data_IF_577372164417
#
_entry.id   IF_577372164417
#
_cell.length_a   1.000
_cell.length_b   1.000
_cell.length_c   1.000
_cell.angle_alpha   90.00
_cell.angle_beta   90.00
_cell.angle_gamma   90.00
#
_symmetry.space_group_name_H-M   'P 1'
#
loop_
_entity.id
_entity.type
_entity.pdbx_description
1 polymer ?
#
# COMPACT_ATOMS: atom_id res chain seq x y z
N UNK A 1 -5.51 6.14 15.64
CA UNK A 1 -4.18 5.01 15.13
C UNK A 1 -5.86 4.03 14.90
N UNK A 2 -6.19 3.07 15.71
CA UNK A 2 -7.34 2.31 15.23
C UNK A 2 -8.25 2.34 14.53
N UNK A 3 -8.24 4.10 14.32
CA UNK A 3 -9.73 3.91 12.90
C UNK A 3 -9.16 3.84 11.48
N UNK A 4 -7.62 4.24 11.26
CA UNK A 4 -6.72 3.59 10.34
C UNK A 4 -6.81 2.72 9.69
N UNK A 5 -6.09 2.01 11.06
CA UNK A 5 -5.81 0.33 10.90
C UNK A 5 -7.80 -0.35 10.41
N UNK A 6 -8.10 0.12 11.35
CA UNK A 6 -9.61 -1.05 10.90
C UNK A 6 -10.13 -0.61 9.25
N UNK A 7 -9.62 0.87 8.85
CA UNK A 7 -10.39 1.21 7.25
C UNK A 7 -9.44 0.58 6.52
N UNK A 8 -8.35 0.45 6.83
CA UNK A 8 -7.56 -0.30 6.00
C UNK A 8 -7.63 -1.95 6.47
N UNK A 9 -7.91 -2.38 7.22
CA UNK A 9 -8.35 -4.09 7.02
C UNK A 9 -10.11 -4.23 6.14
N UNK A 10 -10.84 -2.84 6.33
CA UNK A 10 -12.01 -2.77 5.69
C UNK A 10 -11.89 -2.84 3.96
N UNK A 11 -11.13 -2.03 3.68
CA UNK A 11 -10.11 -1.57 2.25
C UNK A 11 -9.99 -3.47 1.86
N UNK A 12 -9.05 -4.30 2.63
CA UNK A 12 -8.56 -5.65 2.39
C UNK A 12 -9.79 -6.37 2.11
N UNK A 13 -11.00 -6.22 3.37
CA UNK A 13 -11.99 -7.13 3.40
C UNK A 13 -13.25 -6.83 2.01
N UNK A 14 -13.20 -5.53 1.93
CA UNK A 14 -14.28 -4.97 0.68
C UNK A 14 -13.65 -5.43 -0.92
N UNK A 15 -12.44 -5.69 -0.96
CA UNK A 15 -11.49 -6.08 -2.75
C UNK A 15 -11.92 -7.52 -2.48
N UNK A 16 -11.61 -8.31 -0.75
CA UNK A 16 -11.88 -9.74 -1.11
C UNK A 16 -13.61 -10.03 -1.68
N UNK A 17 -14.40 -8.97 -1.47
CA UNK A 17 -15.48 -9.48 -1.90
C UNK A 17 -15.49 -9.58 -3.43
N UNK A 18 -14.63 -8.29 -4.10
CA UNK A 18 -14.10 -8.47 -5.47
C UNK A 18 -13.63 -9.52 -6.49
N UNK A 19 -13.14 -10.85 -5.82
CA UNK A 19 -12.16 -12.12 -5.86
C UNK A 19 -12.87 -13.08 -5.51
N UNK A 20 -14.23 -13.03 -4.49
CA UNK A 20 -14.70 -14.06 -4.48
C UNK A 20 -14.10 -15.06 -3.10
N UNK A 21 -13.05 -14.28 -2.81
CA UNK A 21 -12.02 -14.89 -1.37
C UNK A 21 -13.08 -14.60 -0.14
N UNK A 22 -13.58 -15.64 0.38
CA UNK A 22 -14.12 -15.99 1.70
C UNK A 22 -13.36 -15.66 2.94
N UNK A 23 -12.54 -14.65 3.27
CA UNK A 23 -12.37 -13.87 4.18
C UNK A 23 -13.31 -13.15 5.63
N UNK A 24 -12.69 -13.61 6.68
CA UNK A 24 -13.42 -13.01 7.60
C UNK A 24 -12.77 -11.46 7.98
N UNK A 25 -13.61 -10.61 8.47
CA UNK A 25 -13.29 -9.33 8.78
C UNK A 25 -11.52 -9.88 9.65
N UNK A 26 -11.58 -10.15 10.55
CA UNK A 26 -10.47 -10.59 11.29
C UNK A 26 -9.29 -11.02 10.83
N UNK A 27 -9.57 -11.98 9.52
CA UNK A 27 -8.77 -12.57 8.16
C UNK A 27 -7.98 -10.77 7.71
N UNK A 28 -8.89 -10.70 6.96
CA UNK A 28 -7.94 -8.90 6.45
C UNK A 28 -7.51 -8.45 7.88
N UNK A 29 -8.03 -8.36 8.92
CA UNK A 29 -6.93 -7.54 9.83
C UNK A 29 -5.86 -7.95 10.03
N UNK A 30 -5.47 -9.42 9.79
CA UNK A 30 -4.74 -10.36 9.84
C UNK A 30 -3.32 -9.81 8.64
N UNK A 31 -3.88 -10.14 7.59
CA UNK A 31 -3.24 -9.47 6.30
C UNK A 31 -3.10 -8.13 6.37
N UNK A 32 -3.73 -6.93 7.06
CA UNK A 32 -3.17 -5.61 6.88
C UNK A 32 -1.70 -5.57 8.21
N UNK A 33 -1.84 -6.36 9.14
CA UNK A 33 -0.72 -6.63 9.59
C UNK A 33 0.17 -7.38 9.79
N UNK A 34 0.34 -8.28 8.40
CA UNK A 34 1.52 -9.09 7.88
C UNK A 34 2.01 -7.73 6.52
N UNK A 35 1.14 -7.03 6.23
CA UNK A 35 1.47 -6.04 4.66
C UNK A 35 2.46 -4.85 5.51
N UNK A 36 1.23 -4.48 7.17
CA UNK A 36 2.47 -3.39 7.75
C UNK A 36 3.67 -3.59 8.28
N UNK A 37 3.89 -5.24 8.58
CA UNK A 37 5.22 -5.41 9.11
C UNK A 37 6.18 -5.87 8.06
N UNK A 38 5.67 -6.57 7.09
CA UNK A 38 6.61 -6.25 5.80
C UNK A 38 7.48 -4.93 5.10
N UNK A 39 6.26 -3.89 5.24
CA UNK A 39 6.56 -2.59 5.06
C UNK A 39 6.92 -1.55 5.92
N UNK A 40 7.30 -2.22 7.48
CA UNK A 40 8.44 -1.54 7.90
C UNK A 40 10.26 -1.79 7.94
N UNK A 41 10.34 -3.05 6.82
CA UNK A 41 11.53 -3.15 6.66
C UNK A 41 12.05 -2.23 5.56
N UNK A 42 13.50 -2.12 5.85
CA UNK A 42 13.98 -1.10 4.28
C UNK A 42 13.56 -1.74 3.24
N UNK A 43 13.56 -0.91 2.35
CA UNK A 43 13.03 -1.20 1.01
C UNK A 43 12.76 0.15 0.21
N UNK A 44 12.71 -0.03 -1.25
CA UNK A 44 12.57 0.86 -2.14
C UNK A 44 11.33 1.49 -2.39
N UNK A 45 11.54 2.97 -2.70
CA UNK A 45 10.22 4.14 -3.06
C UNK A 45 9.14 3.11 -3.37
N UNK A 46 7.75 3.12 -3.34
CA UNK A 46 6.86 2.48 -3.81
C UNK A 46 6.04 0.86 -3.39
N UNK A 47 7.32 0.84 -2.22
CA UNK A 47 6.47 -1.02 -1.67
C UNK A 47 6.86 -2.34 -2.30
N UNK A 48 7.26 -1.78 -3.75
CA UNK A 48 7.10 -2.92 -4.67
C UNK A 48 7.48 -4.21 -4.56
N UNK A 49 7.30 -5.35 -4.94
CA UNK A 49 7.85 -6.85 -4.40
C UNK A 49 7.53 -6.84 -2.62
N UNK A 50 7.74 -6.34 -1.97
CA UNK A 50 7.63 -6.72 -0.07
C UNK A 50 6.37 -6.28 -0.15
N UNK A 51 5.38 -5.39 -0.32
CA UNK A 51 3.98 -5.72 -0.42
C UNK A 51 3.49 -6.87 -0.83
N UNK A 52 3.69 -7.34 -2.64
CA UNK A 52 3.16 -8.06 -2.81
C UNK A 52 3.64 -9.58 -2.25
N UNK A 53 4.63 -9.65 -1.93
CA UNK A 53 4.87 -11.24 -1.33
C UNK A 53 4.09 -10.91 0.35
N UNK A 54 4.26 -9.95 0.80
CA UNK A 54 3.43 -10.12 2.16
C UNK A 54 2.06 -10.46 1.96
N UNK A 55 1.39 -9.57 1.21
CA UNK A 55 -0.07 -10.11 0.77
C UNK A 55 -0.40 -11.39 0.51
N UNK A 56 0.47 -12.03 -0.44
CA UNK A 56 0.39 -13.26 -1.14
C UNK A 56 1.02 -14.64 0.04
N UNK A 57 1.63 -14.13 0.94
CA UNK A 57 1.80 -15.32 1.96
C UNK A 57 0.53 -14.88 3.03
N UNK A 58 0.36 -13.74 3.56
CA UNK A 58 -0.84 -13.64 4.79
C UNK A 58 -1.95 -14.31 3.85
N UNK A 59 -2.27 -14.15 2.45
CA UNK A 59 -3.54 -15.12 2.24
C UNK A 59 -3.24 -16.59 1.68
N UNK A 60 -2.05 -16.82 1.95
CA UNK A 60 -1.74 -18.45 1.24
C UNK A 60 -1.95 -19.19 2.94
N UNK A 61 -2.36 -18.43 3.91
CA UNK A 61 -2.24 -19.29 5.06
C UNK A 61 -3.72 -19.22 5.14
N UNK A 62 -4.45 -18.74 4.79
CA UNK A 62 -6.16 -18.84 4.70
C UNK A 62 -6.21 -19.65 2.82
N UNK A 63 -5.37 -20.37 2.60
CA UNK A 63 -5.82 -21.15 1.21
C UNK A 63 -5.86 -20.77 0.30
N UNK A 64 -5.88 -19.16 0.39
CA UNK A 64 -6.41 -19.02 -1.23
C UNK A 64 -4.95 -18.80 -2.42
N UNK A 65 -5.48 -19.60 -3.35
CA UNK A 65 -4.82 -20.04 -4.44
C UNK A 65 -3.50 -18.75 -5.17
N UNK A 66 -2.13 -19.31 -5.71
CA UNK A 66 -1.44 -18.32 -5.78
C UNK A 66 -2.03 -16.97 -6.64
N UNK A 67 -3.03 -17.75 -8.10
CA UNK A 67 -2.96 -16.69 -9.07
C UNK A 67 -3.91 -15.68 -8.56
N UNK A 68 -4.82 -16.07 -7.52
CA UNK A 68 -5.86 -15.33 -7.02
C UNK A 68 -4.95 -14.13 -6.05
N UNK A 69 -4.15 -14.78 -5.59
CA UNK A 69 -3.21 -13.91 -4.60
C UNK A 69 -2.72 -12.85 -5.42
N UNK A 70 -2.12 -13.37 -6.29
CA UNK A 70 -1.00 -12.62 -7.23
C UNK A 70 -1.78 -11.31 -7.60
N UNK A 71 -2.76 -11.68 -8.26
CA UNK A 71 -4.14 -10.93 -8.83
C UNK A 71 -4.93 -9.62 -7.96
N UNK A 72 -5.02 -9.58 -6.62
CA UNK A 72 -5.05 -9.55 -5.31
C UNK A 72 -4.19 -8.23 -4.99
N UNK A 73 -3.39 -8.67 -4.67
CA UNK A 73 -2.20 -8.15 -4.52
C UNK A 73 -1.51 -6.93 -5.52
N UNK A 74 -1.62 -6.90 -7.01
CA UNK A 74 -2.09 -6.02 -7.67
C UNK A 74 -2.55 -5.37 -7.01
N UNK A 75 -3.98 -5.44 -7.63
CA UNK A 75 -4.85 -4.46 -7.43
C UNK A 75 -4.89 -4.06 -6.30
N UNK A 76 -4.83 -4.38 -5.21
CA UNK A 76 -4.43 -3.74 -3.47
C UNK A 76 -4.18 -2.81 -4.07
N UNK A 77 -2.27 -2.97 -4.38
CA UNK A 77 -1.55 -1.86 -4.67
C UNK A 77 -1.58 -0.80 -5.06
N UNK A 78 -2.00 -1.12 -6.49
CA UNK A 78 -3.02 -0.17 -7.53
C UNK A 78 -3.93 1.03 -6.52
N UNK A 79 -5.08 0.01 -6.37
CA UNK A 79 -5.98 1.17 -5.32
C UNK A 79 -5.41 2.08 -4.49
N UNK A 80 -4.29 1.49 -3.97
CA UNK A 80 -3.51 1.78 -2.66
C UNK A 80 -2.90 3.45 -2.76
N UNK A 81 -2.50 2.66 -3.90
CA UNK A 81 -0.86 4.00 -4.42
C UNK A 81 -1.52 4.99 -5.27
N UNK A 82 -1.85 4.32 -6.26
CA UNK A 82 -2.39 5.22 -7.77
C UNK A 82 -3.35 6.23 -7.29
N UNK A 83 -4.49 6.55 -6.62
CA UNK A 83 -4.94 7.50 -6.57
C UNK A 83 -3.98 8.51 -5.77
N UNK A 84 -3.89 8.27 -4.69
CA UNK A 84 -3.01 9.02 -3.62
C UNK A 84 -1.75 9.87 -4.05
N UNK A 85 -1.05 8.85 -4.77
CA UNK A 85 0.17 9.57 -6.33
C UNK A 85 -0.83 10.89 -6.95
N UNK A 86 -1.87 10.35 -7.53
CA UNK A 86 -2.63 11.49 -8.69
C UNK A 86 -2.90 12.26 -8.11
N UNK A 87 -3.52 12.16 -7.03
CA UNK A 87 -3.95 13.71 -6.31
C UNK A 87 -2.66 14.42 -5.65
N UNK A 88 -1.62 13.67 -5.34
CA UNK A 88 -0.14 14.48 -5.22
C UNK A 88 0.43 15.47 -6.29
N UNK A 89 0.60 14.54 -7.59
CA UNK A 89 0.57 14.96 -8.63
C UNK A 89 -0.51 16.29 -9.27
N UNK A 90 -1.81 15.97 -8.96
CA UNK A 90 -2.39 17.20 -9.09
C UNK A 90 -2.15 18.58 -8.25
N UNK A 91 -2.05 18.34 -7.12
CA UNK A 91 -1.64 19.54 -6.21
C UNK A 91 -0.20 20.21 -6.57
N UNK A 92 0.77 19.08 -6.97
CA UNK A 92 2.08 19.68 -6.81
C UNK A 92 1.70 20.52 -8.54
N UNK A 93 1.35 20.04 -9.36
CA UNK A 93 0.55 20.96 -10.54
C UNK A 93 0.05 22.40 -10.49
N UNK A 94 -0.70 22.20 -9.77
CA UNK A 94 -1.71 22.92 -9.43
C UNK A 94 -0.60 23.86 -8.53
N UNK A 95 0.26 23.93 -7.39
CA UNK A 95 1.33 25.10 -6.88
C UNK A 95 2.54 25.44 -7.98
N UNK A 96 2.37 24.93 -9.11
CA UNK A 96 3.39 25.38 -10.00
C UNK A 96 5.10 25.15 -9.34
N UNK A 97 4.94 23.91 -8.64
CA UNK A 97 6.25 23.24 -8.15
C UNK A 97 6.86 22.37 -8.88
N UNK A 98 8.33 22.97 -9.17
CA UNK A 98 9.02 21.60 -10.19
C UNK A 98 9.49 20.60 -9.43
N UNK A 99 9.53 19.45 -9.59
CA UNK A 99 10.82 18.56 -9.84
C UNK A 99 11.76 18.80 -8.81
N UNK A 100 12.19 20.06 -9.59
CA UNK A 100 14.01 20.60 -9.92
C UNK A 100 14.10 21.20 -8.61
N UNK A 101 13.14 22.24 -7.90
CA UNK A 101 13.00 22.78 -6.62
C UNK A 101 13.03 22.24 -5.50
N UNK A 102 12.21 20.91 -5.67
CA UNK A 102 12.29 19.57 -4.54
C UNK A 102 13.76 19.24 -4.03
N UNK A 103 14.25 18.85 -5.17
CA UNK A 103 15.80 18.25 -5.51
C UNK A 103 16.84 19.11 -4.50
N UNK A 104 16.48 20.80 -5.02
CA UNK A 104 17.39 21.47 -4.30
C UNK A 104 17.03 21.97 -3.24
N UNK A 105 16.17 21.88 -2.15
CA UNK A 105 15.62 22.67 -0.92
C UNK A 105 16.71 22.07 0.14
N UNK A 106 16.94 20.56 -0.23
CA UNK A 106 18.03 19.85 0.89
C UNK A 106 19.36 20.71 1.27
N UNK A 107 20.07 21.37 0.05
CA UNK A 107 21.63 21.71 0.52
C UNK A 107 21.95 23.02 0.59
N UNK A 108 20.45 24.02 0.99
CA UNK A 108 20.44 25.50 1.63
C UNK A 108 20.47 25.65 3.02
N UNK A 109 20.18 24.27 3.60
CA UNK A 109 19.83 24.61 5.26
C UNK A 109 21.29 23.83 6.36
N UNK A 110 21.89 23.73 5.83
CA UNK A 110 23.26 23.61 7.01
C UNK A 110 23.92 25.06 6.89
N UNK A 111 23.80 25.97 7.69
CA UNK A 111 25.32 26.44 8.01
C UNK A 111 25.61 26.00 9.24
N UNK A 112 27.18 25.70 8.84
CA UNK A 112 28.31 25.59 9.38
C UNK A 112 28.30 25.88 11.01
#
# INVERSE_FOLDING_TARGET
SLIIWLLNAASIYVLCYSFDIGLSYAGACFVTVCIALAVALPQAPGFIGVFHIATQKSLDVFGVGLSSAQSFAILLWAVSVIPVTVAGLLFLWREGISFGEISHYDEKKIPE
#
